data_IF_349539023324
#
_entry.id   IF_349539023324
#
_cell.length_a   1.000
_cell.length_b   1.000
_cell.length_c   1.000
_cell.angle_alpha   90.00
_cell.angle_beta   90.00
_cell.angle_gamma   90.00
#
_symmetry.space_group_name_H-M   'P 1'
#
loop_
_entity.id
_entity.type
_entity.pdbx_description
1 polymer ?
#
# COMPACT_ATOMS: atom_id res chain seq x y z
N UNK A 1 22.64 -10.17 -0.54
CA UNK A 1 21.75 -10.73 -0.88
C UNK A 1 20.14 -9.85 -0.05
N UNK A 2 20.22 -10.61 0.84
CA UNK A 2 19.05 -10.57 2.31
C UNK A 2 18.91 -9.37 2.56
N UNK A 3 19.87 -7.69 2.38
CA UNK A 3 19.22 -6.80 2.11
C UNK A 3 18.61 -5.94 0.99
N UNK A 4 18.80 -6.47 0.28
CA UNK A 4 18.14 -6.09 -1.22
C UNK A 4 16.24 -6.40 -0.57
N UNK A 5 16.10 -7.39 -0.18
CA UNK A 5 14.45 -8.20 0.34
C UNK A 5 13.62 -6.77 1.18
N UNK A 6 14.85 -6.08 1.98
CA UNK A 6 13.87 -5.18 3.31
C UNK A 6 13.34 -3.99 2.21
N UNK A 7 13.86 -3.81 1.25
CA UNK A 7 13.50 -2.48 0.83
C UNK A 7 12.10 -3.08 -0.07
N UNK A 8 11.27 -3.57 -0.80
CA UNK A 8 10.12 -4.31 -0.99
C UNK A 8 9.31 -4.21 -0.08
N UNK A 9 9.87 -5.19 1.05
CA UNK A 9 9.35 -5.68 2.04
C UNK A 9 8.69 -4.26 3.10
N UNK A 10 9.70 -3.20 3.56
CA UNK A 10 9.50 -2.24 4.09
C UNK A 10 8.18 -1.25 3.28
N UNK A 11 8.88 -1.05 1.94
CA UNK A 11 7.70 0.09 1.08
C UNK A 11 5.88 -1.11 1.56
N UNK A 12 6.18 -2.46 1.01
CA UNK A 12 4.85 -2.93 1.01
C UNK A 12 4.06 -2.78 2.12
N UNK A 13 4.88 -2.89 3.70
CA UNK A 13 4.78 -2.63 5.07
C UNK A 13 4.43 -1.25 4.78
N UNK A 14 4.78 -0.01 4.57
CA UNK A 14 4.71 1.60 4.78
C UNK A 14 3.33 1.31 3.81
N UNK A 15 2.71 1.02 2.84
CA UNK A 15 1.67 1.28 2.01
C UNK A 15 0.47 0.72 2.49
N UNK A 16 0.98 -1.07 3.21
CA UNK A 16 -0.33 -1.52 3.90
C UNK A 16 -0.78 -0.91 5.25
N UNK A 17 0.17 -0.76 6.10
CA UNK A 17 -0.42 0.59 7.37
C UNK A 17 -0.81 1.83 7.12
N UNK A 18 -0.24 2.47 5.93
CA UNK A 18 -1.05 3.58 5.67
C UNK A 18 -2.82 3.57 5.78
N UNK A 19 -3.02 2.45 4.38
CA UNK A 19 -4.18 2.03 4.34
C UNK A 19 -4.88 1.53 5.45
N UNK A 20 -4.28 0.73 6.02
CA UNK A 20 -4.89 -0.12 7.72
C UNK A 20 -5.27 1.27 8.41
N UNK A 21 -4.32 2.08 8.45
CA UNK A 21 -4.45 2.89 9.89
C UNK A 21 -5.72 3.98 9.43
N UNK A 22 -5.43 4.13 8.16
CA UNK A 22 -7.01 5.59 7.61
C UNK A 22 -8.10 4.80 7.39
N UNK A 23 -8.25 3.42 7.55
CA UNK A 23 -9.20 2.47 7.62
C UNK A 23 -9.96 2.29 8.83
N UNK A 24 -8.89 2.10 9.87
CA UNK A 24 -9.06 2.23 10.70
C UNK A 24 -9.73 3.31 11.77
N UNK A 25 -9.25 4.27 11.16
CA UNK A 25 -9.92 5.58 11.67
C UNK A 25 -10.97 5.73 10.67
N UNK A 26 -11.63 6.09 9.78
CA UNK A 26 -12.78 6.39 9.43
C UNK A 26 -13.58 5.38 10.09
N UNK A 27 -13.44 3.57 10.21
CA UNK A 27 -14.59 2.83 10.55
C UNK A 27 -14.61 3.31 12.05
N UNK A 28 -14.06 4.11 12.70
CA UNK A 28 -14.05 4.98 13.75
C UNK A 28 -15.31 5.64 13.89
N UNK A 29 -15.65 6.20 13.03
CA UNK A 29 -16.63 7.53 12.55
C UNK A 29 -17.60 7.00 12.22
N UNK A 30 -18.20 6.06 11.15
CA UNK A 30 -19.47 5.77 10.05
C UNK A 30 -20.03 4.44 10.50
N UNK A 31 -21.63 4.51 10.61
CA UNK A 31 -22.31 3.17 10.95
C UNK A 31 -22.58 2.36 9.47
N UNK A 32 -22.00 2.65 8.71
CA UNK A 32 -22.19 2.09 7.36
C UNK A 32 -20.73 0.84 7.21
N UNK A 33 -20.06 0.60 8.52
CA UNK A 33 -18.99 0.22 7.92
C UNK A 33 -18.30 -1.52 7.24
N UNK A 34 -19.36 -1.89 7.24
CA UNK A 34 -19.52 -3.76 6.48
C UNK A 34 -19.56 -3.84 5.17
N UNK A 35 -19.55 -2.90 4.62
CA UNK A 35 -19.63 -3.18 2.55
C UNK A 35 -19.05 -2.42 2.42
N UNK A 36 -18.61 -1.25 2.82
CA UNK A 36 -17.61 0.23 2.24
C UNK A 36 -16.24 -0.45 2.36
N UNK A 37 -16.08 -0.42 3.52
CA UNK A 37 -14.30 -1.81 3.77
C UNK A 37 -14.24 -2.61 2.85
N UNK A 38 -14.32 -3.18 2.56
CA UNK A 38 -13.93 -4.89 1.80
C UNK A 38 -14.38 -4.41 0.57
N UNK A 39 -14.99 -3.57 -0.36
CA UNK A 39 -15.11 -3.23 -1.56
C UNK A 39 -13.97 -1.67 -1.66
N UNK A 40 -13.08 -1.53 -0.66
CA UNK A 40 -12.52 -0.18 -1.01
C UNK A 40 -11.27 -1.02 -0.95
N UNK A 41 -10.91 -1.94 0.09
CA UNK A 41 -10.08 -2.31 0.41
C UNK A 41 -9.34 -3.29 -0.24
N UNK A 42 -9.83 -4.05 -0.53
CA UNK A 42 -9.55 -4.89 -1.56
C UNK A 42 -9.00 -4.84 -2.89
N UNK A 43 -9.90 -3.37 -3.71
CA UNK A 43 -8.96 -2.94 -4.86
C UNK A 43 -7.85 -2.46 -4.57
N UNK A 44 -7.77 -1.51 -3.31
CA UNK A 44 -6.78 -0.51 -3.18
C UNK A 44 -5.12 -1.28 -2.74
N UNK A 45 -5.55 -2.52 -1.72
CA UNK A 45 -4.42 -2.86 -1.30
C UNK A 45 -3.77 -4.21 -2.24
N UNK A 46 -4.81 -4.55 -3.12
CA UNK A 46 -3.98 -5.40 -4.35
C UNK A 46 -3.24 -5.01 -4.86
N UNK A 47 -3.13 -3.89 -5.75
CA UNK A 47 -1.84 -3.26 -6.39
C UNK A 47 -0.70 -3.18 -5.75
N UNK A 48 -0.78 -2.66 -4.76
CA UNK A 48 0.42 -2.56 -3.37
C UNK A 48 1.25 -3.71 -3.19
N UNK A 49 0.25 -4.76 -2.94
CA UNK A 49 0.79 -6.25 -2.60
C UNK A 49 1.34 -6.89 -4.09
N UNK A 50 0.88 -6.60 -5.15
CA UNK A 50 1.62 -6.76 -6.63
C UNK A 50 2.96 -6.26 -6.79
N UNK A 51 2.52 -5.33 -6.58
CA UNK A 51 3.84 -4.40 -6.64
C UNK A 51 5.27 -5.21 -5.92
N UNK A 52 4.47 -4.98 -4.43
CA UNK A 52 5.79 -5.71 -3.46
C UNK A 52 6.26 -6.89 -3.94
N UNK A 53 5.41 -7.38 -4.28
CA UNK A 53 5.71 -9.29 -4.58
C UNK A 53 6.29 -9.25 -5.92
N UNK A 54 6.35 -8.42 -6.71
CA UNK A 54 7.12 -8.37 -7.41
C UNK A 54 8.67 -7.44 -7.61
N UNK A 55 8.87 -7.01 -6.66
CA UNK A 55 10.41 -6.21 -6.19
C UNK A 55 10.54 -7.80 -5.46
N UNK A 56 10.11 -8.51 -4.62
CA UNK A 56 10.54 -9.57 -3.87
C UNK A 56 10.89 -10.79 -4.80
N UNK A 57 10.09 -10.61 -5.86
CA UNK A 57 10.18 -12.17 -6.64
C UNK A 57 11.54 -11.61 -7.87
N UNK A 58 11.76 -10.49 -8.19
CA UNK A 58 13.12 -10.03 -8.72
C UNK A 58 14.06 -10.14 -8.18
N UNK A 59 14.14 -10.27 -6.81
CA UNK A 59 15.31 -9.93 -5.71
C UNK A 59 15.55 -11.81 -5.79
N UNK A 60 14.71 -12.90 -5.44
CA UNK A 60 14.69 -14.59 -5.36
C UNK A 60 15.32 -15.12 -6.95
N UNK A 61 14.79 -14.35 -7.88
CA UNK A 61 15.15 -14.93 -9.16
C UNK A 61 16.58 -14.49 -9.41
N UNK A 62 16.89 -13.80 -8.83
CA UNK A 62 18.54 -12.91 -9.04
C UNK A 62 18.51 -12.18 -10.18
N UNK A 63 17.72 -11.34 -10.61
CA UNK A 63 17.70 -10.18 -11.75
C UNK A 63 17.90 -9.23 -11.61
N UNK A 64 18.38 -8.36 -12.24
CA UNK A 64 19.12 -7.49 -12.63
C UNK A 64 18.70 -6.18 -11.22
N UNK A 65 19.41 -5.47 -10.77
CA UNK A 65 19.38 -4.08 -9.02
C UNK A 65 18.63 -3.44 -9.68
N UNK A 66 18.45 -3.17 -11.13
CA UNK A 66 17.53 -2.11 -11.76
C UNK A 66 16.07 -3.05 -11.99
N UNK A 67 15.83 -4.23 -12.21
CA UNK A 67 14.27 -4.57 -12.15
C UNK A 67 13.65 -4.15 -10.61
N UNK A 68 14.72 -4.50 -10.10
CA UNK A 68 14.07 -4.25 -8.24
C UNK A 68 13.66 -2.87 -7.87
N UNK A 69 14.85 -1.98 -8.37
CA UNK A 69 14.73 -0.70 -8.28
C UNK A 69 13.37 -0.14 -9.41
N UNK A 70 12.89 -0.45 -10.30
CA UNK A 70 12.14 -0.56 -11.08
C UNK A 70 10.62 -0.53 -10.27
N UNK A 71 10.71 -1.99 -10.00
CA UNK A 71 9.57 -2.48 -9.18
C UNK A 71 9.16 -1.57 -7.75
N UNK A 72 10.32 -1.69 -7.46
CA UNK A 72 9.67 -0.82 -6.03
C UNK A 72 9.57 0.92 -6.32
N UNK A 73 10.41 1.61 -7.43
CA UNK A 73 9.67 2.50 -7.67
C UNK A 73 8.47 2.90 -8.17
N UNK A 74 7.87 1.57 -8.59
CA UNK A 74 6.32 2.10 -9.24
C UNK A 74 5.50 1.81 -7.68
N UNK A 75 6.04 0.83 -7.05
CA UNK A 75 5.31 0.72 -5.41
C UNK A 75 5.32 2.33 -4.58
N UNK A 76 6.38 2.91 -4.67
CA UNK A 76 6.81 4.08 -3.76
C UNK A 76 6.27 4.70 -4.93
N UNK A 77 5.52 5.41 -5.77
CA UNK A 77 4.75 6.21 -6.33
C UNK A 77 2.96 5.40 -6.08
N UNK A 78 2.61 4.42 -5.68
CA UNK A 78 1.18 4.02 -5.50
C UNK A 78 0.77 4.43 -4.20
N UNK A 79 2.28 3.97 -3.33
CA UNK A 79 2.12 4.49 -1.74
C UNK A 79 2.13 6.37 -1.48
N UNK A 80 2.45 6.88 -2.41
CA UNK A 80 2.36 8.02 -2.62
C UNK A 80 1.22 8.91 -2.61
N UNK A 81 0.08 7.86 -3.74
CA UNK A 81 -1.03 8.44 -4.42
C UNK A 81 -1.71 8.20 -3.11
N UNK A 82 -1.82 6.66 -2.37
CA UNK A 82 -2.77 6.33 -1.19
C UNK A 82 -2.49 6.52 -0.19
N UNK A 83 -1.65 6.98 0.47
CA UNK A 83 -1.27 7.86 1.29
C UNK A 83 -1.64 9.47 1.18
N UNK A 84 -1.65 9.78 0.36
CA UNK A 84 -2.15 11.29 -0.05
C UNK A 84 -3.63 11.40 -0.13
N UNK A 85 -4.47 10.12 -1.03
CA UNK A 85 -6.04 10.04 -1.12
C UNK A 85 -6.44 9.49 0.32
N UNK A 86 -5.88 8.93 0.92
CA UNK A 86 -6.65 8.72 1.90
C UNK A 86 -6.45 10.24 3.11
N UNK A 87 -5.07 10.92 2.97
CA UNK A 87 -5.55 12.26 4.22
C UNK A 87 -6.20 13.02 3.62
N UNK A 88 -6.18 13.08 2.15
CA UNK A 88 -7.46 13.95 1.84
C UNK A 88 -9.14 13.02 1.49
N UNK A 89 -9.33 11.97 2.12
CA UNK A 89 -10.78 11.49 2.60
C UNK A 89 -11.11 11.46 3.93
N UNK A 90 -9.45 11.60 4.94
CA UNK A 90 -9.78 11.17 5.94
C UNK A 90 -10.65 12.80 6.43
N UNK A 91 -10.27 13.37 6.35
CA UNK A 91 -10.99 15.25 6.36
C UNK A 91 -12.59 14.68 5.76
N UNK A 92 -12.48 14.54 4.61
CA UNK A 92 -13.66 14.17 4.29
C UNK A 92 -14.36 13.35 4.95
N UNK A 93 -14.43 12.52 5.08
CA UNK A 93 -15.02 11.60 6.72
C UNK A 93 -15.27 12.40 8.30
N UNK A 94 -14.28 12.78 8.25
CA UNK A 94 -14.41 13.44 10.04
C UNK A 94 -14.64 14.36 10.11
N UNK A 95 -15.28 15.59 9.13
CA UNK A 95 -16.08 16.38 8.89
C UNK A 95 -17.65 16.52 8.85
N UNK A 96 -17.73 15.15 8.91
CA UNK A 96 -19.57 14.44 9.04
C UNK A 96 -19.43 13.69 10.66
#
# INVERSE_FOLDING_TARGET
>A
RAGWLALPLGLGAVGFTAVGTLLGAMTSATRLREVLLPILLLPVALPAIILSLAGIAAVLDGRALADVFRSSNMLASVDIIFVVLGMWLYGFVVDE
#
